data_IF_684723220236
#
_entry.id   IF_684723220236
#
_cell.length_a   1.000
_cell.length_b   1.000
_cell.length_c   1.000
_cell.angle_alpha   90.00
_cell.angle_beta   90.00
_cell.angle_gamma   90.00
#
_symmetry.space_group_name_H-M   'P 1'
#
loop_
_entity.id
_entity.type
_entity.pdbx_description
1 polymer ?
#
# COMPACT_ATOMS: atom_id res chain seq x y z
N UNK A 1 11.01 9.99 -25.15
CA UNK A 1 10.57 9.44 -23.56
C UNK A 1 11.17 10.37 -22.53
N UNK A 2 10.29 10.01 -21.38
CA UNK A 2 10.78 10.80 -20.04
C UNK A 2 11.34 9.48 -19.40
N UNK A 3 12.45 9.97 -18.79
CA UNK A 3 13.15 8.91 -18.00
C UNK A 3 12.82 8.19 -16.89
N UNK A 4 13.38 7.14 -16.41
CA UNK A 4 13.17 6.59 -15.13
C UNK A 4 13.26 7.27 -14.20
N UNK A 5 14.32 8.45 -14.25
CA UNK A 5 15.16 8.68 -13.13
C UNK A 5 14.09 9.87 -12.40
N UNK A 6 13.67 10.79 -13.85
CA UNK A 6 12.11 12.00 -13.31
C UNK A 6 10.42 11.11 -12.52
N UNK A 7 10.93 9.93 -12.60
CA UNK A 7 9.71 9.31 -11.84
C UNK A 7 9.55 9.02 -10.56
N UNK A 8 11.17 8.89 -10.53
CA UNK A 8 11.56 8.72 -9.02
C UNK A 8 11.93 9.95 -8.32
N UNK A 9 12.44 11.35 -8.72
CA UNK A 9 11.88 12.69 -8.42
C UNK A 9 10.70 13.24 -8.34
N UNK A 10 9.71 12.71 -9.34
CA UNK A 10 8.52 13.05 -9.33
C UNK A 10 7.59 12.57 -7.98
N UNK A 11 7.71 11.30 -7.56
CA UNK A 11 7.69 10.44 -6.87
C UNK A 11 8.00 11.37 -5.92
N UNK A 12 9.11 11.40 -5.56
CA UNK A 12 9.42 12.30 -4.08
C UNK A 12 8.79 13.75 -3.93
N UNK A 13 8.49 14.46 -4.50
CA UNK A 13 7.90 15.88 -4.88
C UNK A 13 6.68 16.12 -4.68
N UNK A 14 6.13 14.79 -5.11
CA UNK A 14 4.37 14.24 -4.66
C UNK A 14 4.49 14.12 -3.24
N UNK A 15 5.25 12.99 -2.51
CA UNK A 15 4.91 12.98 -1.39
C UNK A 15 5.91 13.86 -0.06
N UNK A 16 6.23 14.76 -0.83
CA UNK A 16 6.86 16.56 -0.02
C UNK A 16 5.96 17.28 -0.29
N UNK A 17 4.86 17.31 -1.30
CA UNK A 17 4.05 18.66 -1.51
C UNK A 17 2.24 18.07 -0.97
N UNK A 18 1.95 17.23 -1.13
CA UNK A 18 1.01 16.62 -0.03
C UNK A 18 0.72 16.91 1.24
N UNK A 19 -0.36 17.29 1.39
CA UNK A 19 -0.79 17.93 2.78
C UNK A 19 -1.39 16.88 3.31
N UNK A 20 -2.19 16.60 2.74
CA UNK A 20 -3.05 15.96 3.45
C UNK A 20 -3.56 14.07 2.28
N UNK A 21 -4.30 13.44 2.86
CA UNK A 21 -5.15 12.58 1.75
C UNK A 21 -5.84 13.06 0.61
N UNK A 22 -6.40 14.14 0.52
CA UNK A 22 -7.37 14.71 -0.83
C UNK A 22 -6.30 15.13 -1.61
N UNK A 23 -5.36 16.09 -1.30
CA UNK A 23 -4.29 16.38 -1.79
C UNK A 23 -3.77 15.53 -2.61
N UNK A 24 -3.21 14.79 -2.08
CA UNK A 24 -2.44 13.80 -2.60
C UNK A 24 -3.02 12.65 -4.21
N UNK A 25 -4.43 12.55 -3.48
CA UNK A 25 -5.62 11.71 -4.30
C UNK A 25 -5.48 12.93 -5.79
N UNK A 26 -5.67 14.32 -5.63
CA UNK A 26 -6.05 14.67 -6.42
C UNK A 26 -4.53 15.06 -7.37
N UNK A 27 -3.26 15.37 -6.87
CA UNK A 27 -2.22 15.36 -7.61
C UNK A 27 -1.79 13.98 -8.40
N UNK A 28 -2.54 12.88 -7.76
CA UNK A 28 -2.02 11.46 -8.43
C UNK A 28 -3.46 11.46 -9.92
N UNK A 29 -4.26 11.87 -9.26
CA UNK A 29 -5.60 12.03 -10.45
C UNK A 29 -4.95 12.65 -11.78
N UNK A 30 -4.47 13.91 -11.60
CA UNK A 30 -3.88 14.74 -12.03
C UNK A 30 -2.35 14.17 -13.28
N UNK A 31 -1.75 13.44 -12.54
CA UNK A 31 -0.46 12.83 -13.26
C UNK A 31 -1.12 11.72 -13.90
N UNK A 32 -1.94 10.96 -13.82
CA UNK A 32 -2.60 9.72 -14.21
C UNK A 32 -3.60 9.99 -15.39
N UNK A 33 -3.95 11.43 -15.68
CA UNK A 33 -4.11 12.58 -16.92
C UNK A 33 -3.64 12.75 -17.65
N UNK A 34 -2.80 12.73 -17.26
CA UNK A 34 -0.95 13.72 -18.29
C UNK A 34 -0.07 13.08 -18.15
N UNK A 35 -0.14 12.09 -18.07
CA UNK A 35 1.42 11.15 -18.00
C UNK A 35 0.99 9.79 -18.73
N UNK A 36 2.22 9.70 -19.76
CA UNK A 36 1.88 8.18 -20.44
C UNK A 36 1.87 7.17 -19.52
N UNK A 37 0.98 6.28 -19.91
CA UNK A 37 0.42 5.30 -18.82
C UNK A 37 2.11 4.73 -18.27
N UNK A 38 2.58 4.11 -19.62
CA UNK A 38 4.03 3.68 -18.64
C UNK A 38 5.06 4.22 -17.64
N UNK A 39 4.93 5.91 -18.32
CA UNK A 39 5.56 6.64 -16.94
C UNK A 39 4.89 6.69 -15.56
N UNK A 40 3.80 6.83 -15.55
CA UNK A 40 2.97 6.66 -14.71
C UNK A 40 2.63 5.56 -13.88
N UNK A 41 2.85 4.41 -14.37
CA UNK A 41 3.24 2.93 -13.79
C UNK A 41 4.60 3.07 -12.92
N UNK A 42 5.50 3.92 -13.25
CA UNK A 42 6.89 3.49 -12.75
C UNK A 42 6.91 4.77 -11.26
N UNK A 43 6.07 5.85 -12.08
CA UNK A 43 5.78 6.51 -11.02
C UNK A 43 5.05 6.07 -9.53
N UNK A 44 4.41 5.52 -10.05
CA UNK A 44 3.47 4.65 -8.95
C UNK A 44 4.10 3.49 -8.49
N UNK A 45 5.09 2.63 -9.15
CA UNK A 45 5.98 1.56 -8.56
C UNK A 45 7.38 2.51 -7.47
N UNK A 46 7.86 3.65 -7.50
CA UNK A 46 8.58 4.28 -6.57
C UNK A 46 8.00 4.87 -5.80
N UNK A 47 6.99 5.37 -6.09
CA UNK A 47 5.81 5.55 -4.61
C UNK A 47 5.81 4.70 -3.80
N UNK A 48 5.26 3.78 -3.91
CA UNK A 48 5.35 2.53 -3.39
C UNK A 48 6.34 1.98 -2.54
N UNK A 49 7.66 2.42 -3.10
CA UNK A 49 8.63 2.03 -2.35
C UNK A 49 9.11 3.21 -1.29
N UNK A 50 8.52 4.09 -1.90
CA UNK A 50 8.39 5.75 -0.82
C UNK A 50 7.30 5.50 0.31
N UNK A 51 6.73 4.67 0.39
CA UNK A 51 5.05 4.58 1.26
C UNK A 51 5.81 3.49 2.63
N UNK A 52 6.93 2.62 2.22
CA UNK A 52 7.37 1.84 2.61
C UNK A 52 8.37 2.15 3.86
N UNK A 53 9.14 3.38 3.45
CA UNK A 53 9.99 3.55 4.35
C UNK A 53 9.65 4.60 4.96
N UNK A 54 9.95 4.76 6.30
CA UNK A 54 9.86 5.97 7.76
C UNK A 54 10.39 7.00 7.45
N UNK A 55 10.24 7.97 6.51
CA UNK A 55 11.12 9.56 6.59
C UNK A 55 10.06 10.61 7.33
N UNK A 56 10.91 11.18 8.16
CA UNK A 56 10.09 12.18 8.87
C UNK A 56 9.18 13.16 7.76
N UNK A 57 9.89 13.38 6.39
CA UNK A 57 10.06 14.09 5.73
C UNK A 57 8.79 14.40 4.87
N UNK A 58 7.84 13.29 4.75
CA UNK A 58 6.82 12.78 3.66
C UNK A 58 5.65 13.00 4.29
N UNK A 59 4.76 13.10 3.74
CA UNK A 59 2.54 13.05 4.47
C UNK A 59 2.55 11.87 4.85
N UNK A 60 3.24 10.85 4.52
CA UNK A 60 2.89 9.30 5.37
C UNK A 60 3.23 9.53 6.67
N UNK A 61 4.62 10.22 6.71
CA UNK A 61 4.95 10.44 8.50
C UNK A 61 3.77 11.08 9.24
N UNK A 62 3.19 12.24 8.53
CA UNK A 62 1.96 12.99 9.28
C UNK A 62 0.77 12.09 9.48
N UNK A 63 0.37 11.02 8.92
CA UNK A 63 -0.59 10.28 9.08
C UNK A 63 -0.36 9.36 10.28
N UNK A 64 -1.75 9.67 11.13
CA UNK A 64 -1.97 8.66 11.85
C UNK A 64 -2.04 7.15 11.34
N UNK A 65 -2.52 6.02 12.28
CA UNK A 65 -2.38 4.87 11.94
C UNK A 65 -3.87 4.44 11.02
N UNK A 66 -4.64 4.81 11.50
CA UNK A 66 -6.01 4.99 11.00
C UNK A 66 -6.17 5.81 9.42
N UNK A 67 -5.96 6.52 9.55
CA UNK A 67 -5.34 7.34 7.94
C UNK A 67 -4.20 6.86 7.50
N UNK A 68 -3.85 6.20 7.72
CA UNK A 68 -2.54 5.28 6.83
C UNK A 68 -3.82 3.97 5.83
N UNK A 69 -4.30 3.09 6.98
CA UNK A 69 -5.04 2.47 6.54
C UNK A 69 -6.37 2.57 5.38
N UNK A 70 -6.84 4.13 5.76
CA UNK A 70 -8.09 4.41 4.86
C UNK A 70 -7.64 5.10 3.49
N UNK A 71 -6.23 5.19 3.80
CA UNK A 71 -5.21 6.14 2.24
C UNK A 71 -4.88 4.49 1.55
N UNK A 72 -4.32 3.58 2.13
CA UNK A 72 -4.34 1.99 1.19
C UNK A 72 -5.56 1.76 0.75
N UNK A 73 -6.92 1.61 1.93
CA UNK A 73 -8.16 1.09 1.09
C UNK A 73 -8.52 1.79 0.18
N UNK A 74 -8.30 3.07 -0.08
CA UNK A 74 -8.82 4.00 -1.34
C UNK A 74 -7.90 3.70 -3.04
N UNK A 75 -6.66 3.52 -2.29
CA UNK A 75 -5.61 2.57 -3.58
C UNK A 75 -6.38 0.86 -3.79
N UNK A 76 -6.68 0.34 -3.15
CA UNK A 76 -7.79 -0.98 -3.17
C UNK A 76 -8.54 -0.98 -4.00
N UNK A 77 -9.74 -0.02 -3.60
CA UNK A 77 -10.95 -0.38 -4.09
C UNK A 77 -11.53 0.86 -4.47
N UNK A 78 -10.86 1.73 -4.77
CA UNK A 78 -11.15 3.05 -5.90
C UNK A 78 -10.06 3.01 -6.65
N UNK A 79 -9.42 2.40 -6.89
CA UNK A 79 -8.22 2.98 -7.40
C UNK A 79 -8.04 1.53 -8.29
N UNK A 80 -8.46 0.77 -7.78
CA UNK A 80 -7.92 -1.24 -8.54
C UNK A 80 -6.21 -1.27 -8.51
N UNK A 81 -5.66 -0.65 -7.20
CA UNK A 81 -4.17 -1.13 -7.40
C UNK A 81 -3.78 -1.71 -6.06
N UNK A 82 -4.34 -2.62 -5.57
CA UNK A 82 -3.58 -3.65 -4.27
C UNK A 82 -2.61 -3.84 -4.38
N UNK A 83 -1.72 -4.29 -5.09
CA UNK A 83 -0.24 -5.10 -5.09
C UNK A 83 0.36 -3.20 -5.01
N UNK A 84 0.50 -1.82 -5.02
CA UNK A 84 0.85 -0.82 -5.20
C UNK A 84 0.94 -0.59 -3.47
N UNK A 85 -0.02 -0.74 -2.41
CA UNK A 85 0.20 -0.37 -1.30
C UNK A 85 0.37 -1.69 -0.35
N UNK A 86 1.15 -2.63 -0.95
CA UNK A 86 0.91 -4.41 -0.33
C UNK A 86 2.00 -4.05 0.97
N UNK A 87 3.02 -3.86 0.13
CA UNK A 87 4.32 -3.94 1.17
C UNK A 87 4.01 -2.96 2.29
N UNK A 88 3.50 -1.62 2.41
CA UNK A 88 3.19 -0.92 2.84
C UNK A 88 2.31 -1.09 4.15
N UNK A 89 1.59 -1.60 3.50
CA UNK A 89 0.19 -2.34 4.42
C UNK A 89 1.18 -3.30 5.53
N UNK A 90 1.68 -4.51 4.76
CA UNK A 90 2.54 -5.67 5.69
C UNK A 90 3.31 -5.46 6.52
N UNK A 91 4.17 -4.31 5.71
CA UNK A 91 5.46 -3.96 6.61
C UNK A 91 5.69 -3.43 7.63
N UNK A 92 4.43 -2.20 7.42
CA UNK A 92 4.61 -0.98 8.03
C UNK A 92 2.69 -1.08 8.65
N UNK A 93 2.06 -0.65 8.24
CA UNK A 93 0.38 -0.13 8.71
C UNK A 93 0.53 -1.53 9.80
N UNK A 94 0.24 -2.94 9.20
CA UNK A 94 -0.74 -4.14 9.71
C UNK A 94 0.78 -4.39 11.72
N UNK A 95 1.66 -3.95 11.12
CA UNK A 95 2.97 -4.42 12.27
C UNK A 95 2.78 -2.98 13.52
N UNK A 96 1.54 -2.05 13.20
CA UNK A 96 1.11 -1.21 14.50
C UNK A 96 0.56 -1.58 15.57
N UNK A 97 0.64 -1.29 16.47
CA UNK A 97 0.07 -1.68 18.17
C UNK A 97 -1.06 -1.13 18.36
N UNK A 98 -1.47 -0.40 17.16
CA UNK A 98 -3.32 0.18 17.89
C UNK A 98 -3.52 0.42 16.14
N UNK A 99 -3.06 -0.45 15.23
CA UNK A 99 -4.13 -0.67 14.20
C UNK A 99 -5.46 -1.46 13.84
N UNK A 100 -6.23 -0.94 13.32
CA UNK A 100 -7.41 -1.80 13.18
C UNK A 100 -7.32 -3.52 12.74
N UNK A 101 -7.20 -4.50 13.83
CA UNK A 101 -6.97 -5.89 13.17
C UNK A 101 -7.71 -6.64 12.46
N UNK A 102 -9.13 -5.79 12.38
CA UNK A 102 -10.55 -6.97 12.06
C UNK A 102 -10.37 -6.31 10.36
N UNK A 103 -10.09 -4.94 10.40
CA UNK A 103 -9.63 -4.15 8.84
C UNK A 103 -9.05 -4.87 7.96
N UNK A 104 -7.85 -4.77 8.73
CA UNK A 104 -6.35 -5.64 8.16
C UNK A 104 -6.81 -6.78 8.27
N UNK A 105 -7.41 -7.79 8.56
CA UNK A 105 -7.73 -9.47 8.52
C UNK A 105 -8.82 -9.49 6.90
N UNK A 106 -9.58 -8.44 6.98
CA UNK A 106 -10.80 -8.19 5.95
C UNK A 106 -10.22 -8.01 4.38
N UNK A 107 -8.76 -6.90 4.47
CA UNK A 107 -7.81 -6.51 3.41
C UNK A 107 -7.14 -7.61 3.00
N UNK A 108 -6.72 -8.64 3.63
CA UNK A 108 -6.05 -10.05 3.18
C UNK A 108 -7.06 -11.27 2.66
N UNK A 109 -8.20 -11.16 3.67
CA UNK A 109 -8.61 -12.07 3.10
C UNK A 109 -9.71 -11.78 1.58
N UNK A 110 -10.04 -10.38 1.40
CA UNK A 110 -9.98 -10.28 -0.24
C UNK A 110 -8.80 -10.12 -1.03
N UNK A 111 -7.48 -10.03 -0.90
CA UNK A 111 -6.91 -10.76 -1.71
C UNK A 111 -6.52 -11.95 -1.34
N UNK A 112 -6.62 -12.84 -1.14
CA UNK A 112 -6.56 -14.00 -1.05
C UNK A 112 -7.67 -14.64 -2.03
N UNK A 113 -8.60 -13.81 -2.29
CA UNK A 113 -9.91 -14.18 -2.78
C UNK A 113 -9.44 -13.07 -4.32
N UNK A 114 -8.83 -12.79 -4.71
CA UNK A 114 -8.23 -11.91 -5.92
C UNK A 114 -8.14 -12.73 -7.34
N UNK A 115 -8.76 -12.04 -7.86
CA UNK A 115 -8.10 -12.98 -9.68
C UNK A 115 -6.95 -12.09 -9.99
N UNK A 116 -6.18 -11.41 -9.12
CA UNK A 116 -4.96 -11.20 -9.61
C UNK A 116 -4.17 -12.42 -8.69
N UNK A 117 -3.49 -13.21 -9.65
CA UNK A 117 -2.48 -14.29 -9.23
C UNK A 117 -1.54 -13.68 -8.29
N UNK A 118 -0.99 -12.43 -8.70
CA UNK A 118 0.39 -12.49 -8.02
C UNK A 118 0.12 -11.85 -7.08
N UNK A 119 -0.93 -10.49 -7.02
CA UNK A 119 -1.81 -10.37 -5.57
C UNK A 119 -1.90 -11.69 -4.69
N UNK A 120 -2.73 -12.71 -5.04
CA UNK A 120 -3.54 -13.73 -4.48
C UNK A 120 -2.48 -14.74 -4.09
N UNK A 121 -0.98 -14.88 -4.81
CA UNK A 121 0.08 -15.85 -4.20
C UNK A 121 0.63 -15.17 -3.01
N UNK A 122 1.16 -13.64 -3.47
CA UNK A 122 1.67 -12.68 -2.28
C UNK A 122 0.82 -12.91 -0.83
N UNK A 123 -0.16 -12.77 -0.91
CA UNK A 123 -1.43 -13.20 0.34
C UNK A 123 -1.50 -13.75 0.82
N UNK A 124 -1.56 -14.94 0.28
CA UNK A 124 -1.37 -16.53 1.02
C UNK A 124 -0.07 -16.93 1.34
N UNK A 125 1.29 -16.28 1.04
CA UNK A 125 2.36 -16.60 1.86
C UNK A 125 2.63 -15.52 2.57
N UNK A 126 1.79 -14.60 3.67
CA UNK A 126 1.73 -13.70 4.33
C UNK A 126 0.93 -14.31 5.32
N UNK A 127 1.30 -13.80 6.49
CA UNK A 127 1.09 -14.29 8.04
C UNK A 127 1.17 -12.76 8.96
N UNK A 128 -0.06 -12.45 9.26
CA UNK A 128 -0.07 -11.21 10.16
C UNK A 128 0.45 -12.02 11.15
N UNK A 129 1.71 -10.60 11.98
CA UNK A 129 2.16 -10.98 13.31
C UNK A 129 1.61 -10.58 14.58
N UNK A 130 0.22 -10.68 14.75
CA UNK A 130 -0.29 -10.55 15.77
C UNK A 130 -0.45 -11.85 16.43
N UNK A 131 -0.49 -13.03 15.77
CA UNK A 131 -0.24 -14.29 16.51
C UNK A 131 0.63 -14.73 16.99
N UNK A 132 1.84 -13.99 17.82
CA UNK A 132 2.92 -14.88 18.42
C UNK A 132 2.51 -15.46 19.50
N UNK A 133 1.55 -15.35 20.30
CA UNK A 133 0.70 -16.45 20.78
C UNK A 133 0.13 -17.70 21.14
N UNK A 134 0.30 -18.15 19.65
CA UNK A 134 -0.53 -19.40 18.95
C UNK A 134 0.72 -19.87 18.20
N UNK A 135 1.00 -20.99 19.20
CA UNK A 135 1.54 -22.58 19.20
C UNK A 135 1.45 -22.97 17.38
N UNK A 136 2.45 -22.67 16.24
CA UNK A 136 2.28 -22.76 15.02
C UNK A 136 1.58 -24.68 15.28
N UNK A 137 0.43 -25.12 15.51
CA UNK A 137 0.11 -25.87 14.66
C UNK A 137 -0.11 -26.09 13.32
N UNK A 138 0.73 -26.89 12.67
CA UNK A 138 0.62 -26.82 11.18
C UNK A 138 -0.47 -27.31 10.37
N UNK A 139 -1.87 -27.26 10.85
CA UNK A 139 -2.75 -27.90 10.66
C UNK A 139 -4.16 -26.95 10.22
N UNK A 140 -3.66 -25.87 10.41
CA UNK A 140 -5.38 -24.87 9.95
C UNK A 140 -4.86 -23.70 8.84
N UNK A 141 -3.56 -24.38 8.15
CA UNK A 141 -3.48 -23.46 6.75
C UNK A 141 -4.73 -23.94 5.52
N UNK A 142 -5.33 -24.41 5.74
CA UNK A 142 -6.39 -25.05 4.65
C UNK A 142 -7.66 -25.37 5.26
N UNK A 143 -8.14 -24.36 5.91
CA UNK A 143 -9.71 -24.38 5.81
C UNK A 143 -10.07 -23.20 5.58
N UNK A 144 -10.99 -23.18 4.30
CA UNK A 144 -11.81 -22.19 3.96
C UNK A 144 -11.68 -21.11 3.08
#
# INVERSE_FOLDING_TARGET
QLDKTLASYAGEILMKTAQDKEDMEHQIKFLQENLPENFFEYLLMDLSHLLTYESTDYFISKMDIDEKLAFAEWFINEKNRPLFVYNFLTEYVFNHKDVNRQQCQQIIRSWRQSENLRLKQKAMNYCVPWDKNMSIDHKDIFLN
#
